data_IF_592959123823
#
_entry.id   IF_592959123823
#
_cell.length_a   1.000
_cell.length_b   1.000
_cell.length_c   1.000
_cell.angle_alpha   90.00
_cell.angle_beta   90.00
_cell.angle_gamma   90.00
#
_symmetry.space_group_name_H-M   'P 1'
#
loop_
_entity.id
_entity.type
_entity.pdbx_description
1 polymer ?
#
# COMPACT_ATOMS: atom_id res chain seq x y z
N UNK A 1 -16.86 -1.05 17.36
CA UNK A 1 -15.89 -1.50 16.78
C UNK A 1 -16.20 -1.18 15.09
N UNK A 2 -15.45 -0.20 14.47
CA UNK A 2 -16.18 0.40 13.19
C UNK A 2 -14.30 -0.01 12.32
N UNK A 3 -14.74 -0.03 11.18
CA UNK A 3 -13.15 -0.22 10.07
C UNK A 3 -13.29 1.15 9.48
N UNK A 4 -12.24 1.76 9.53
CA UNK A 4 -12.02 2.72 8.66
C UNK A 4 -11.23 2.81 7.25
N UNK A 5 -11.78 3.01 6.10
CA UNK A 5 -10.68 2.60 5.16
C UNK A 5 -10.48 3.91 4.51
N UNK A 6 -9.15 3.60 4.08
CA UNK A 6 -8.84 5.07 3.00
C UNK A 6 -8.20 4.12 2.19
N UNK A 7 -8.00 5.28 1.19
CA UNK A 7 -7.00 5.32 -0.19
C UNK A 7 -6.11 6.28 -0.47
N UNK A 8 -4.99 6.19 -1.69
CA UNK A 8 -4.29 6.97 -1.95
C UNK A 8 -4.60 6.46 -3.54
N UNK A 9 -4.61 7.78 -4.50
CA UNK A 9 -3.89 7.21 -5.74
C UNK A 9 -2.86 8.28 -6.20
N UNK A 10 -1.73 8.27 -6.70
CA UNK A 10 -1.37 8.92 -7.77
C UNK A 10 -1.35 8.78 -9.14
N UNK A 11 -1.75 10.20 -10.09
CA UNK A 11 -1.97 9.80 -10.94
C UNK A 11 -0.81 9.78 -12.09
N UNK A 12 -0.21 8.55 -12.83
CA UNK A 12 1.10 8.52 -13.15
C UNK A 12 0.92 8.02 -14.54
N UNK A 13 1.36 8.51 -16.14
CA UNK A 13 1.22 8.16 -17.09
C UNK A 13 1.60 7.11 -17.65
N UNK A 14 3.02 6.23 -16.36
CA UNK A 14 3.56 4.98 -16.57
C UNK A 14 3.44 4.00 -16.01
N UNK A 15 2.80 4.45 -14.57
CA UNK A 15 2.14 3.50 -13.58
C UNK A 15 0.92 3.89 -12.68
N UNK A 16 0.53 2.66 -12.61
CA UNK A 16 -0.78 2.29 -11.49
C UNK A 16 -0.02 2.23 -9.92
N UNK A 17 0.06 3.65 -9.62
CA UNK A 17 0.35 3.45 -8.00
C UNK A 17 -0.59 3.91 -7.11
N UNK A 18 -1.00 2.91 -6.39
CA UNK A 18 -2.21 2.81 -5.17
C UNK A 18 -1.64 2.20 -4.14
N UNK A 19 -2.33 2.83 -2.99
CA UNK A 19 -2.25 2.81 -1.48
C UNK A 19 -3.56 2.29 -1.16
N UNK A 20 -3.82 1.26 -0.40
CA UNK A 20 -5.16 0.99 0.62
C UNK A 20 -4.53 0.49 2.06
N UNK A 21 -5.44 1.38 3.09
CA UNK A 21 -4.95 1.25 4.31
C UNK A 21 -6.48 1.17 4.86
N UNK A 22 -6.58 0.22 6.11
CA UNK A 22 -7.70 -0.36 6.99
C UNK A 22 -7.64 -0.48 8.43
N UNK A 23 -8.17 0.45 8.92
CA UNK A 23 -7.89 0.54 10.44
C UNK A 23 -9.04 0.07 10.95
N UNK A 24 -8.67 -0.41 12.46
CA UNK A 24 -9.96 -1.00 13.59
C UNK A 24 -10.31 -0.02 14.55
N UNK A 25 -11.28 0.63 14.61
CA UNK A 25 -11.65 1.52 15.90
C UNK A 25 -12.03 0.50 17.02
N UNK A 26 -11.55 0.48 17.78
CA UNK A 26 -11.50 -0.03 19.45
C UNK A 26 -11.58 1.21 20.20
N UNK A 27 -12.41 0.67 21.56
CA UNK A 27 -12.49 1.54 23.00
C UNK A 27 -11.74 0.76 23.68
N UNK A 28 -10.73 1.80 24.39
CA UNK A 28 -9.74 1.49 25.26
C UNK A 28 -9.72 2.20 26.44
N UNK A 29 -9.37 1.62 27.50
CA UNK A 29 -9.01 2.29 28.77
C UNK A 29 -7.59 2.76 28.98
N UNK A 30 -6.98 4.09 28.83
CA UNK A 30 -5.78 4.24 28.87
C UNK A 30 -5.21 3.87 30.58
N UNK A 31 -4.00 4.13 30.95
CA UNK A 31 -3.18 3.33 32.18
C UNK A 31 -3.66 4.73 32.87
N UNK A 32 -3.99 6.04 32.67
CA UNK A 32 -4.53 6.43 33.73
C UNK A 32 -6.50 6.42 34.40
N UNK A 33 -6.81 5.74 33.26
CA UNK A 33 -8.11 5.50 33.34
C UNK A 33 -9.29 6.02 32.63
N UNK A 34 -8.45 6.88 31.47
CA UNK A 34 -9.71 7.92 30.37
C UNK A 34 -9.69 6.63 29.81
N UNK A 35 -11.25 6.77 29.10
CA UNK A 35 -11.75 6.45 27.47
C UNK A 35 -11.30 7.06 26.46
N UNK A 36 -10.82 5.86 25.62
CA UNK A 36 -10.29 6.50 24.33
C UNK A 36 -10.06 5.94 23.13
N UNK A 37 -10.43 5.98 21.71
CA UNK A 37 -10.20 5.42 20.64
C UNK A 37 -8.63 4.73 20.71
N UNK A 38 -8.75 3.69 20.44
CA UNK A 38 -7.56 2.72 19.74
C UNK A 38 -7.57 2.23 18.35
N UNK A 39 -6.62 2.55 17.31
CA UNK A 39 -6.68 2.05 16.07
C UNK A 39 -5.88 1.23 15.76
N UNK A 40 -5.85 -0.17 15.00
CA UNK A 40 -5.04 -1.12 14.80
C UNK A 40 -5.26 -1.49 13.56
N UNK A 41 -4.04 -1.30 12.72
CA UNK A 41 -4.26 -1.85 11.51
C UNK A 41 -4.81 -2.96 11.02
N UNK A 42 -5.73 -3.28 10.39
CA UNK A 42 -5.88 -4.33 9.76
C UNK A 42 -5.06 -4.72 8.63
N UNK A 43 -5.18 -4.23 7.29
CA UNK A 43 -4.28 -4.48 6.29
C UNK A 43 -4.04 -3.05 5.69
N UNK A 44 -2.88 -2.85 4.97
CA UNK A 44 -2.26 -2.09 4.15
C UNK A 44 -1.83 -2.31 3.12
N UNK A 45 -2.19 -2.52 1.59
CA UNK A 45 -2.26 -2.76 0.52
C UNK A 45 -1.62 -1.79 -0.43
N UNK A 46 -0.01 -1.73 -0.79
CA UNK A 46 0.73 -0.72 -2.15
C UNK A 46 1.02 -1.87 -3.06
N UNK A 47 0.65 -0.78 -4.58
CA UNK A 47 1.25 -1.63 -5.58
C UNK A 47 1.68 -0.57 -6.34
N UNK A 48 2.43 -0.37 -7.15
CA UNK A 48 3.37 0.43 -8.27
C UNK A 48 3.53 -0.31 -9.07
N UNK A 49 2.68 -0.62 -10.53
CA UNK A 49 2.87 -1.32 -11.52
C UNK A 49 2.99 -0.84 -12.96
N UNK A 50 4.28 -0.81 -13.75
CA UNK A 50 4.19 -0.42 -15.37
C UNK A 50 2.89 -0.76 -15.94
N UNK A 51 2.39 0.59 -16.63
CA UNK A 51 1.55 -0.21 -17.91
C UNK A 51 2.20 -0.46 -18.63
N UNK A 52 2.93 -0.15 -19.10
CA UNK A 52 3.85 -0.42 -20.56
C UNK A 52 4.40 -1.53 -19.89
N UNK A 53 4.59 -2.69 -20.53
CA UNK A 53 5.78 -3.67 -20.87
C UNK A 53 6.24 -4.25 -22.40
N UNK A 54 6.97 -3.11 -22.56
CA UNK A 54 7.69 -3.42 -23.94
C UNK A 54 9.01 -2.72 -23.60
N UNK A 55 9.39 -1.67 -22.78
CA UNK A 55 10.48 -0.92 -22.85
C UNK A 55 11.10 -1.42 -21.20
N UNK A 56 10.19 -1.15 -19.91
CA UNK A 56 10.76 -1.13 -18.70
C UNK A 56 9.77 -0.99 -17.84
N UNK A 57 9.81 -2.37 -16.96
CA UNK A 57 8.88 -2.81 -16.42
C UNK A 57 9.51 -2.90 -14.89
N UNK A 58 8.59 -2.31 -14.03
CA UNK A 58 9.03 -2.45 -12.25
C UNK A 58 7.47 -2.35 -11.56
N UNK A 59 7.69 -3.55 -10.93
CA UNK A 59 6.21 -3.91 -10.43
C UNK A 59 7.04 -4.08 -8.67
N UNK A 60 6.11 -3.34 -7.50
CA UNK A 60 5.98 -3.36 -6.17
C UNK A 60 4.85 -3.60 -6.09
N UNK A 61 4.47 -5.06 -5.03
CA UNK A 61 3.15 -5.23 -3.95
C UNK A 61 3.88 -5.44 -2.85
N UNK A 62 3.17 -4.81 -2.05
CA UNK A 62 3.36 -4.95 -0.37
C UNK A 62 2.03 -5.30 0.34
N UNK A 63 1.96 -6.02 1.08
CA UNK A 63 0.73 -6.65 1.19
C UNK A 63 0.72 -6.93 2.66
N UNK A 64 0.40 -6.35 3.95
CA UNK A 64 0.70 -6.29 5.10
C UNK A 64 -0.67 -6.70 5.65
N UNK A 65 -0.76 -7.87 6.81
CA UNK A 65 -1.92 -8.41 7.16
C UNK A 65 -1.45 -8.00 8.91
N UNK A 66 -2.00 -6.87 9.30
CA UNK A 66 -1.95 -6.66 10.63
C UNK A 66 -2.91 -7.33 11.65
N UNK A 67 -3.82 -8.05 11.58
CA UNK A 67 -4.63 -8.24 12.07
C UNK A 67 -4.53 -8.99 13.65
N UNK A 68 -3.04 -8.89 14.05
CA UNK A 68 -2.56 -9.31 15.56
C UNK A 68 -1.19 -8.67 15.67
N UNK A 69 -0.90 -7.46 15.32
CA UNK A 69 0.14 -6.54 15.20
C UNK A 69 0.26 -5.37 16.18
N UNK A 70 1.41 -5.13 16.59
CA UNK A 70 1.71 -4.29 17.81
C UNK A 70 1.52 -2.84 16.76
N UNK A 71 0.99 -2.62 15.46
CA UNK A 71 1.05 -1.41 14.91
C UNK A 71 -0.29 -1.23 15.19
N UNK A 72 -0.75 -0.21 16.19
CA UNK A 72 -1.62 0.66 16.20
C UNK A 72 -1.02 2.59 15.66
N UNK A 73 -2.23 2.92 16.06
CA UNK A 73 -1.96 4.30 15.44
C UNK A 73 -2.00 5.37 16.62
N UNK A 74 -1.14 6.03 16.80
CA UNK A 74 -1.00 6.66 17.53
C UNK A 74 -2.44 8.08 18.48
N UNK A 75 -3.48 7.98 17.38
CA UNK A 75 -4.45 8.13 17.64
C UNK A 75 -5.43 8.09 18.53
N UNK A 76 -6.29 8.93 18.73
CA UNK A 76 -7.33 8.73 20.16
C UNK A 76 -8.23 9.27 19.89
N UNK A 77 -8.82 10.14 18.82
CA UNK A 77 -10.30 9.99 18.02
C UNK A 77 -9.96 10.22 16.72
N UNK A 78 -11.11 9.64 16.03
CA UNK A 78 -11.43 9.68 14.61
C UNK A 78 -10.64 10.88 13.90
N UNK A 79 -11.32 12.22 14.52
CA UNK A 79 -10.42 13.62 13.62
C UNK A 79 -8.80 13.28 13.52
N UNK A 80 -8.29 12.66 14.47
CA UNK A 80 -6.97 12.67 14.50
C UNK A 80 -6.75 12.01 13.84
N UNK A 81 -6.90 10.39 13.70
CA UNK A 81 -7.19 9.44 12.72
C UNK A 81 -7.06 10.10 11.01
N UNK A 82 -7.73 10.54 11.11
CA UNK A 82 -8.34 11.19 9.81
C UNK A 82 -7.27 12.27 9.47
N UNK A 83 -7.05 13.30 10.05
CA UNK A 83 -6.07 14.42 9.63
C UNK A 83 -4.66 13.37 9.62
N UNK A 84 -4.51 12.37 10.26
CA UNK A 84 -3.29 11.60 10.44
C UNK A 84 -3.01 10.79 9.00
N UNK A 85 -4.04 10.69 8.69
CA UNK A 85 -3.93 9.84 6.87
C UNK A 85 -4.14 11.12 5.95
N UNK A 86 -4.93 12.14 6.48
CA UNK A 86 -4.68 13.47 5.27
C UNK A 86 -3.55 13.78 4.71
N UNK A 87 -2.52 13.70 6.17
CA UNK A 87 -1.23 14.23 5.71
C UNK A 87 -0.34 13.15 4.67
N UNK A 88 -0.65 11.69 4.84
CA UNK A 88 -0.20 10.53 4.06
C UNK A 88 -0.35 10.88 2.85
N UNK A 89 -1.71 12.11 2.36
CA UNK A 89 -2.50 11.96 1.30
C UNK A 89 -3.34 10.54 0.94
N UNK A 90 -3.96 9.92 2.24
CA UNK A 90 -4.89 9.03 2.30
C UNK A 90 -5.58 9.64 2.48
N UNK A 91 -6.85 8.74 1.93
CA UNK A 91 -8.40 9.70 1.79
C UNK A 91 -9.11 8.93 2.57
N UNK A 92 -10.53 9.15 2.89
CA UNK A 92 -11.42 8.13 3.42
C UNK A 92 -12.63 7.64 1.77
N UNK A 93 -12.73 6.45 2.14
CA UNK A 93 -13.47 5.17 1.06
C UNK A 93 -14.41 4.58 1.75
N UNK A 94 -15.25 4.32 1.06
CA UNK A 94 -16.51 2.97 1.69
C UNK A 94 -15.40 1.78 1.54
N UNK A 95 -16.54 1.21 2.52
CA UNK A 95 -15.74 -0.39 2.34
C UNK A 95 -16.08 -1.20 0.98
N UNK A 96 -16.73 -0.81 0.33
CA UNK A 96 -17.54 -1.68 -0.92
C UNK A 96 -16.31 -1.06 -1.89
N UNK A 97 -16.21 -0.03 -2.08
CA UNK A 97 -15.31 0.90 -2.89
C UNK A 97 -13.20 -0.09 -2.72
N UNK A 98 -13.08 -0.07 -1.38
CA UNK A 98 -12.25 -0.27 -0.83
C UNK A 98 -11.71 -1.88 -1.57
N UNK A 99 -12.90 -2.65 -0.80
CA UNK A 99 -13.13 -4.02 -1.33
C UNK A 99 -12.78 -4.00 -3.15
N UNK A 100 -13.75 -3.72 -3.64
CA UNK A 100 -13.44 -3.33 -5.31
C UNK A 100 -12.18 -3.20 -5.47
N UNK A 101 -11.48 -1.46 -4.93
CA UNK A 101 -9.74 -1.67 -5.74
C UNK A 101 -8.88 -2.48 -4.92
N UNK A 102 -9.23 -3.23 -3.97
CA UNK A 102 -8.48 -4.61 -3.40
C UNK A 102 -7.92 -5.30 -4.24
N UNK A 103 -9.30 -5.77 -4.98
CA UNK A 103 -9.45 -7.19 -5.76
C UNK A 103 -8.55 -6.49 -7.31
N UNK A 104 -9.12 -5.50 -7.27
CA UNK A 104 -8.50 -5.29 -9.12
C UNK A 104 -7.17 -4.90 -8.55
N UNK A 105 -6.61 -4.53 -7.65
CA UNK A 105 -4.90 -4.12 -7.54
C UNK A 105 -4.62 -5.50 -7.28
N UNK A 106 -4.80 -6.49 -6.61
CA UNK A 106 -4.31 -8.08 -6.87
C UNK A 106 -4.15 -8.64 -8.15
N UNK A 107 -5.62 -8.30 -8.83
CA UNK A 107 -5.72 -9.18 -9.72
C UNK A 107 -4.51 -8.29 -10.71
N UNK A 108 -4.45 -7.11 -10.97
CA UNK A 108 -3.27 -6.45 -11.59
C UNK A 108 -1.94 -7.14 -11.34
N UNK A 109 -1.88 -7.03 -10.12
CA UNK A 109 -0.37 -7.73 -9.85
C UNK A 109 -0.36 -8.92 -10.58
N UNK A 110 -1.10 -9.64 -10.51
CA UNK A 110 -0.54 -11.37 -10.58
C UNK A 110 -1.03 -11.47 -12.65
N UNK A 111 -1.48 -10.76 -13.42
CA UNK A 111 -1.43 -10.28 -14.62
C UNK A 111 0.23 -9.80 -15.17
N UNK A 112 1.23 -9.24 -14.29
CA UNK A 112 2.47 -8.71 -14.57
C UNK A 112 3.08 -9.95 -15.26
N UNK A 113 3.31 -10.07 -16.23
CA UNK A 113 4.90 -11.06 -16.60
C UNK A 113 5.92 -11.43 -16.10
N UNK A 114 6.57 -12.17 -15.81
CA UNK A 114 7.47 -12.69 -14.96
C UNK A 114 8.62 -12.25 -16.03
N UNK A 115 9.50 -12.31 -15.39
CA UNK A 115 11.25 -12.46 -15.91
C UNK A 115 11.33 -13.70 -16.76
N UNK A 116 11.93 -13.29 -18.18
CA UNK A 116 11.43 -14.58 -18.77
C UNK A 116 13.29 -14.85 -19.34
N UNK A 117 13.96 -15.92 -18.41
CA UNK A 117 14.97 -16.06 -18.49
C UNK A 117 15.66 -16.83 -19.90
N UNK A 118 15.06 -17.07 -20.76
CA UNK A 118 15.04 -17.45 -21.73
C UNK A 118 15.67 -16.43 -22.64
N UNK A 119 15.73 -15.27 -22.71
CA UNK A 119 15.86 -14.16 -23.34
C UNK A 119 17.33 -13.83 -22.60
N UNK A 120 18.05 -14.46 -21.76
CA UNK A 120 19.21 -14.03 -21.73
C UNK A 120 20.30 -15.37 -22.30
N UNK A 121 20.05 -15.67 -23.02
CA UNK A 121 21.10 -16.66 -23.42
C UNK A 121 22.49 -15.72 -24.43
N UNK A 122 23.51 -16.06 -24.21
CA UNK A 122 24.73 -15.41 -24.78
C UNK A 122 25.21 -14.19 -24.53
N UNK A 123 26.42 -13.77 -24.69
CA UNK A 123 26.88 -12.52 -24.38
C UNK A 123 26.07 -11.36 -24.50
N UNK A 124 26.07 -10.70 -23.50
CA UNK A 124 25.34 -9.30 -23.20
C UNK A 124 26.11 -8.46 -24.18
N UNK A 125 25.36 -7.60 -24.51
CA UNK A 125 25.93 -6.96 -26.04
C UNK A 125 25.62 -5.51 -25.61
N UNK A 126 25.28 -5.41 -23.86
CA UNK A 126 24.71 -3.61 -23.54
C UNK A 126 25.88 -3.40 -22.48
N UNK A 127 26.13 -2.07 -22.76
CA UNK A 127 27.01 -1.92 -21.50
C UNK A 127 26.74 -1.09 -20.39
N UNK A 128 26.35 -1.97 -18.75
CA UNK A 128 26.61 -1.64 -17.43
C UNK A 128 27.65 -0.27 -16.99
N UNK A 129 27.05 1.00 -16.93
CA UNK A 129 27.51 1.99 -16.38
C UNK A 129 27.33 1.22 -14.61
N UNK A 130 28.83 1.08 -14.23
CA UNK A 130 29.11 1.13 -12.73
C UNK A 130 29.49 1.93 -12.03
N UNK A 131 28.59 3.05 -11.10
CA UNK A 131 29.43 4.39 -10.29
C UNK A 131 30.10 3.30 -9.50
N UNK A 132 31.38 3.54 -10.02
CA UNK A 132 32.35 3.49 -9.20
C UNK A 132 32.42 4.67 -8.12
N UNK A 133 31.92 4.49 -6.86
CA UNK A 133 32.46 5.58 -6.40
C UNK A 133 34.19 5.19 -5.58
N UNK A 134 34.54 6.34 -5.53
CA UNK A 134 35.80 6.60 -4.88
C UNK A 134 35.76 6.15 -2.69
#
# INVERSE_FOLDING_TARGET
MEIHYFYRREYDSFFYNIELVAWLEETEISRQGNKRLSFTQLERLRIFLSKDNESYHNHLIKHEFAENSCMGHYAHTRKELFEAMKKNLLFPIDSRNYERFRKVAIALYHKQPLVDFSKFKGKQTYSIHQIIGD
#
